data_IF_847558468601
#
_entry.id   IF_847558468601
#
_cell.length_a   1.000
_cell.length_b   1.000
_cell.length_c   1.000
_cell.angle_alpha   90.00
_cell.angle_beta   90.00
_cell.angle_gamma   90.00
#
_symmetry.space_group_name_H-M   'P 1'
#
loop_
_entity.id
_entity.type
_entity.pdbx_description
1 polymer ?
#
# COMPACT_ATOMS: atom_id res chain seq x y z
N UNK A 1 21.16 3.26 12.72
CA UNK A 1 21.23 3.93 11.43
C UNK A 1 21.07 2.98 10.65
N UNK A 2 21.03 1.29 10.96
CA UNK A 2 20.66 0.27 10.31
C UNK A 2 19.07 0.31 9.54
N UNK A 3 18.52 0.26 10.49
CA UNK A 3 17.17 1.07 10.16
C UNK A 3 16.63 1.67 9.26
N UNK A 4 17.77 2.95 9.14
CA UNK A 4 17.45 4.07 8.25
C UNK A 4 17.88 3.39 6.98
N UNK A 5 18.98 3.07 6.79
CA UNK A 5 19.70 2.15 5.49
C UNK A 5 18.46 1.27 4.88
N UNK A 6 17.83 0.53 5.42
CA UNK A 6 16.87 -0.39 5.37
C UNK A 6 15.65 0.13 5.05
N UNK A 7 15.23 0.95 5.34
CA UNK A 7 14.45 2.81 4.95
C UNK A 7 14.96 2.39 3.34
N UNK A 8 15.62 3.44 3.50
CA UNK A 8 15.99 3.93 1.88
C UNK A 8 16.18 3.00 0.72
N UNK A 9 16.86 1.19 1.08
CA UNK A 9 16.98 0.27 0.29
C UNK A 9 16.42 -0.30 0.03
N UNK A 10 14.96 -0.39 0.87
CA UNK A 10 13.88 -1.55 0.91
C UNK A 10 12.80 -0.96 0.69
N UNK A 11 11.93 0.17 1.39
CA UNK A 11 11.06 0.57 1.34
C UNK A 11 10.57 1.88 0.75
N UNK A 12 11.83 2.56 0.68
CA UNK A 12 11.74 3.94 -0.49
C UNK A 12 11.20 3.50 -1.62
N UNK A 13 11.19 2.92 -2.16
CA UNK A 13 10.99 2.05 -3.72
C UNK A 13 9.59 2.25 -3.50
N UNK A 14 8.57 1.76 -2.61
CA UNK A 14 6.87 1.62 -1.75
C UNK A 14 6.65 3.05 -2.05
N UNK A 15 7.49 3.77 -0.83
CA UNK A 15 6.89 5.13 -0.23
C UNK A 15 7.70 6.12 -0.15
N UNK A 16 8.41 6.48 -1.79
CA UNK A 16 8.98 7.27 -2.02
C UNK A 16 9.14 9.20 -1.12
N UNK A 17 8.82 9.25 -0.09
CA UNK A 17 8.26 10.32 0.64
C UNK A 17 9.20 10.78 1.75
N UNK A 18 10.77 10.54 1.75
CA UNK A 18 11.60 10.81 2.13
C UNK A 18 12.86 11.32 0.83
N UNK A 19 13.60 12.58 0.72
CA UNK A 19 14.70 12.59 0.22
C UNK A 19 15.79 12.12 1.26
N UNK A 20 16.81 11.51 0.76
CA UNK A 20 17.61 10.71 1.36
C UNK A 20 18.45 11.97 2.38
N UNK A 21 19.28 12.32 1.40
CA UNK A 21 20.18 13.41 1.68
C UNK A 21 20.13 14.34 2.54
N UNK A 22 18.82 15.20 2.53
CA UNK A 22 17.71 16.40 3.15
C UNK A 22 17.98 15.79 4.65
N UNK A 23 17.40 14.44 4.90
CA UNK A 23 16.97 13.45 6.10
C UNK A 23 18.35 13.46 6.84
N UNK A 24 19.43 12.17 5.91
CA UNK A 24 20.37 12.48 6.67
C UNK A 24 21.02 13.17 7.41
N UNK A 25 21.13 14.21 6.52
CA UNK A 25 21.91 15.80 6.80
C UNK A 25 21.58 16.46 7.99
N UNK A 26 19.67 16.60 8.47
CA UNK A 26 19.40 16.98 9.25
C UNK A 26 19.66 16.19 10.51
N UNK A 27 19.31 14.70 10.74
CA UNK A 27 19.95 13.83 11.59
C UNK A 27 21.48 14.11 12.03
N UNK A 28 21.96 14.16 11.04
CA UNK A 28 23.60 14.33 11.49
C UNK A 28 24.28 15.32 11.94
N UNK A 29 23.31 16.55 11.42
CA UNK A 29 23.42 17.92 12.30
C UNK A 29 22.69 18.07 13.59
N UNK A 30 22.40 17.05 14.24
CA UNK A 30 21.61 16.83 15.42
C UNK A 30 20.14 17.70 15.89
N UNK A 31 19.58 17.45 14.41
CA UNK A 31 17.77 18.28 14.63
C UNK A 31 17.06 17.91 15.36
N UNK A 32 17.23 16.25 15.10
CA UNK A 32 16.53 15.65 16.07
C UNK A 32 16.48 16.01 17.51
N UNK A 33 17.62 16.29 18.43
CA UNK A 33 17.63 16.85 20.15
C UNK A 33 16.77 18.05 19.74
N UNK A 34 16.56 18.57 19.02
CA UNK A 34 15.86 19.96 19.21
C UNK A 34 14.28 20.53 18.38
N UNK A 35 14.40 19.30 17.67
CA UNK A 35 12.87 19.48 17.06
C UNK A 35 12.20 18.33 17.08
N UNK A 36 11.17 18.74 18.09
CA UNK A 36 10.36 17.44 18.37
C UNK A 36 9.64 16.37 16.78
N UNK A 37 9.56 17.26 16.09
CA UNK A 37 8.48 16.46 15.21
C UNK A 37 9.43 16.10 14.28
N UNK A 38 10.75 16.37 13.67
CA UNK A 38 11.45 15.79 13.30
C UNK A 38 12.43 14.55 13.94
N UNK A 39 12.02 14.63 15.19
CA UNK A 39 12.48 13.70 16.46
C UNK A 39 11.80 12.62 15.64
N UNK A 40 10.00 12.71 15.79
CA UNK A 40 8.93 11.66 15.76
C UNK A 40 9.02 11.35 14.47
N UNK A 41 9.51 11.52 13.19
CA UNK A 41 9.61 11.61 12.28
C UNK A 41 10.74 10.42 12.06
N UNK A 42 11.85 10.30 12.67
CA UNK A 42 13.01 9.22 12.73
C UNK A 42 12.56 8.40 13.53
N UNK A 43 11.88 8.96 14.47
CA UNK A 43 11.28 7.50 15.12
C UNK A 43 10.38 6.41 14.48
N UNK A 44 9.37 7.23 13.50
CA UNK A 44 8.30 6.70 12.80
C UNK A 44 8.68 5.69 11.59
N UNK A 45 10.10 6.16 10.82
CA UNK A 45 10.78 5.73 9.96
C UNK A 45 11.24 4.04 10.60
N UNK A 46 12.00 4.39 12.28
CA UNK A 46 12.10 2.92 12.66
C UNK A 46 11.00 2.17 12.78
N UNK A 47 9.70 2.67 13.22
CA UNK A 47 8.24 1.87 13.63
C UNK A 47 8.22 1.53 11.85
N UNK A 48 7.51 1.84 11.15
CA UNK A 48 7.78 1.59 9.98
C UNK A 48 8.78 1.13 8.97
N UNK A 49 10.05 1.12 9.09
CA UNK A 49 10.80 -0.34 8.85
C UNK A 49 10.90 -1.59 9.86
N UNK A 50 10.13 -1.48 11.43
CA UNK A 50 10.77 -2.53 11.45
C UNK A 50 9.01 -3.54 10.85
N UNK A 51 7.95 -2.78 11.13
CA UNK A 51 6.75 -3.50 10.88
C UNK A 51 6.98 -3.65 8.98
N UNK A 52 7.82 -3.45 8.67
CA UNK A 52 7.73 -3.98 6.84
C UNK A 52 8.80 -4.93 7.24
N UNK A 53 9.62 -4.78 7.80
CA UNK A 53 10.59 -5.95 7.83
C UNK A 53 10.49 -7.09 8.69
N UNK A 54 9.91 -7.13 9.95
CA UNK A 54 9.54 -8.34 10.82
C UNK A 54 10.54 -9.33 11.00
N UNK A 55 11.06 -9.77 10.03
CA UNK A 55 12.23 -10.50 10.04
C UNK A 55 13.95 -9.98 10.56
N UNK A 56 13.70 -8.86 9.90
CA UNK A 56 15.24 -7.86 10.53
C UNK A 56 15.16 -8.22 12.27
N UNK A 57 16.71 -8.38 12.16
CA UNK A 57 16.78 -8.20 13.76
C UNK A 57 17.49 -6.60 13.88
N UNK A 58 16.42 -6.10 14.92
CA UNK A 58 17.64 -4.23 15.50
C UNK A 58 17.26 -4.40 16.30
N UNK A 59 17.58 -5.52 17.55
CA UNK A 59 17.46 -5.80 18.85
C UNK A 59 15.98 -5.01 19.27
N UNK A 60 15.95 -4.66 20.22
CA UNK A 60 15.03 -4.50 21.29
C UNK A 60 13.65 -3.42 20.41
N UNK A 61 14.02 -3.20 19.08
CA UNK A 61 13.17 -1.80 18.63
C UNK A 61 11.75 -2.48 18.19
N UNK A 62 10.83 -2.16 18.30
CA UNK A 62 9.44 -2.90 18.24
C UNK A 62 8.62 -1.83 17.64
N UNK A 63 7.19 -2.09 17.13
CA UNK A 63 6.78 -0.97 16.77
C UNK A 63 5.87 -0.46 18.20
N UNK A 64 5.55 -1.12 18.62
CA UNK A 64 4.79 -0.71 20.14
C UNK A 64 6.11 0.20 20.71
N UNK A 65 7.21 -0.26 20.92
CA UNK A 65 8.10 0.43 21.78
C UNK A 65 8.31 2.11 21.41
N UNK A 66 8.31 1.86 19.95
CA UNK A 66 8.56 3.28 19.02
C UNK A 66 7.26 4.38 18.92
N UNK A 67 5.60 3.65 19.33
CA UNK A 67 4.95 4.65 19.22
C UNK A 67 4.79 4.80 20.99
N UNK A 68 5.43 3.92 22.02
CA UNK A 68 4.96 4.29 23.40
C UNK A 68 6.35 5.90 23.73
N UNK A 69 7.31 5.87 22.72
CA UNK A 69 8.47 6.35 22.92
C UNK A 69 7.33 7.80 22.81
N UNK A 70 7.00 7.76 21.23
CA UNK A 70 6.30 8.65 20.61
C UNK A 70 5.16 9.95 21.30
N UNK A 71 4.77 8.81 22.35
CA UNK A 71 3.11 9.23 22.69
C UNK A 71 3.82 9.60 24.00
N UNK A 72 5.21 9.11 25.08
CA UNK A 72 5.75 9.37 26.44
C UNK A 72 6.16 10.52 26.20
N UNK A 73 6.87 10.87 24.97
CA UNK A 73 7.63 12.92 24.63
C UNK A 73 6.86 13.44 24.09
N UNK A 74 5.72 13.45 23.74
CA UNK A 74 4.39 14.08 22.93
C UNK A 74 5.16 14.44 22.07
N UNK A 75 5.82 13.72 21.00
CA UNK A 75 6.91 13.91 19.76
C UNK A 75 6.01 14.59 18.58
N UNK A 76 4.49 13.68 18.46
CA UNK A 76 3.55 14.50 17.22
C UNK A 76 2.67 14.60 18.13
N UNK A 77 2.49 15.50 19.58
CA UNK A 77 1.12 15.46 19.95
C UNK A 77 0.89 17.04 19.45
N UNK A 78 -0.29 17.25 18.74
CA UNK A 78 -0.91 18.07 18.27
C UNK A 78 -1.12 19.86 19.22
N UNK A 79 -0.51 20.34 19.12
CA UNK A 79 -0.68 21.54 19.87
C UNK A 79 -1.61 22.75 19.82
N UNK A 80 -2.73 22.71 20.35
CA UNK A 80 -3.58 24.01 19.92
C UNK A 80 -2.77 25.56 19.63
N UNK A 81 -1.61 25.82 20.18
CA UNK A 81 -1.18 26.54 20.21
C UNK A 81 0.02 27.13 18.53
N UNK A 82 0.37 25.79 18.09
CA UNK A 82 1.05 25.65 16.91
C UNK A 82 -0.44 25.36 15.56
N UNK A 83 -0.60 26.59 15.08
CA UNK A 83 -1.35 27.23 14.24
C UNK A 83 -1.21 26.50 12.90
N UNK A 84 -0.42 25.25 12.61
CA UNK A 84 -0.25 24.37 11.19
C UNK A 84 0.45 22.86 11.44
N UNK A 85 -0.11 22.16 10.43
CA UNK A 85 0.31 21.22 10.01
C UNK A 85 1.69 20.90 9.65
N UNK A 86 2.83 20.12 9.28
CA UNK A 86 4.24 19.96 9.34
C UNK A 86 3.96 19.01 7.93
N UNK A 87 5.15 19.39 7.37
CA UNK A 87 5.08 17.79 6.27
C UNK A 87 6.06 16.30 6.97
N UNK A 88 6.50 16.68 8.16
CA UNK A 88 7.56 15.61 8.90
C UNK A 88 6.35 15.17 10.12
N UNK A 89 5.45 15.86 10.50
CA UNK A 89 4.19 15.61 10.96
C UNK A 89 3.34 14.61 10.08
N UNK A 90 3.21 14.80 9.04
CA UNK A 90 1.79 14.05 8.35
C UNK A 90 3.10 12.58 7.47
N UNK A 91 4.16 12.60 7.54
CA UNK A 91 4.97 11.74 7.04
C UNK A 91 4.85 10.71 8.27
N UNK A 92 5.17 11.18 9.18
CA UNK A 92 5.74 10.99 10.53
C UNK A 92 4.39 9.73 11.42
N UNK A 93 3.23 10.50 11.09
CA UNK A 93 1.65 9.80 11.16
C UNK A 93 1.16 8.82 10.20
N UNK A 94 1.36 9.11 8.86
CA UNK A 94 1.30 7.97 8.26
C UNK A 94 2.33 6.78 8.56
N UNK A 95 3.80 7.14 8.54
CA UNK A 95 4.63 5.99 9.18
C UNK A 95 4.07 5.09 10.36
N UNK A 96 3.59 5.65 11.18
CA UNK A 96 3.04 5.00 12.61
C UNK A 96 1.82 4.23 12.26
N UNK A 97 1.15 5.41 11.54
CA UNK A 97 -0.51 4.59 11.32
C UNK A 97 -0.08 2.90 10.74
N UNK A 98 0.59 3.24 9.19
CA UNK A 98 0.75 2.36 8.32
C UNK A 98 1.79 1.03 9.36
N UNK A 99 2.26 1.15 10.20
CA UNK A 99 3.34 0.16 10.95
C UNK A 99 1.99 -0.22 12.10
N UNK A 100 1.46 0.22 12.63
CA UNK A 100 0.36 -0.43 13.64
C UNK A 100 -0.32 -1.30 12.89
N UNK A 101 -1.15 -0.58 11.69
CA UNK A 101 -1.82 -1.77 10.86
C UNK A 101 -1.34 -2.93 10.63
N UNK A 102 0.11 -3.02 10.69
CA UNK A 102 0.59 -3.82 9.79
C UNK A 102 0.94 -5.33 10.98
N UNK A 103 1.03 -4.49 12.43
CA UNK A 103 1.49 -5.28 13.16
C UNK A 103 0.44 -5.67 14.80
N UNK A 104 -0.34 -4.58 14.88
CA UNK A 104 -2.03 -5.03 15.89
C UNK A 104 -2.43 -6.22 15.55
N UNK A 105 -3.00 -6.88 16.21
CA UNK A 105 -3.97 -8.15 16.04
C UNK A 105 -5.01 -7.59 14.96
N UNK A 106 -5.91 -5.98 15.55
CA UNK A 106 -6.90 -5.46 15.14
C UNK A 106 -6.68 -5.08 13.41
N UNK A 107 -5.31 -5.04 13.39
CA UNK A 107 -5.29 -4.74 12.28
C UNK A 107 -5.53 -3.10 12.06
N UNK A 108 -6.30 -3.03 10.69
CA UNK A 108 -6.94 -1.69 10.18
C UNK A 108 -7.98 -0.73 11.62
N UNK A 109 -8.33 -1.86 12.29
CA UNK A 109 -9.65 -1.60 13.25
C UNK A 109 -9.09 -1.38 14.48
N UNK A 110 -7.39 -1.68 14.58
CA UNK A 110 -6.68 -0.51 15.55
C UNK A 110 -7.43 1.10 15.41
N UNK A 111 -7.92 1.58 16.79
CA UNK A 111 -8.24 3.19 16.85
C UNK A 111 -6.95 3.90 16.44
N UNK A 112 -5.79 3.11 17.37
CA UNK A 112 -4.69 3.90 17.69
C UNK A 112 -4.04 4.30 15.17
N UNK A 113 -4.35 3.30 14.76
CA UNK A 113 -4.13 3.38 13.41
C UNK A 113 -4.45 4.17 12.72
N UNK A 114 -6.05 3.93 12.77
CA UNK A 114 -7.10 5.09 12.15
C UNK A 114 -6.99 6.45 12.50
N UNK A 115 -6.69 6.82 13.88
CA UNK A 115 -6.56 8.06 14.51
C UNK A 115 -5.51 8.84 13.75
N UNK A 116 -4.36 8.22 13.50
CA UNK A 116 -2.96 8.38 13.05
C UNK A 116 -3.00 8.43 11.60
N UNK A 117 -3.77 8.10 10.69
CA UNK A 117 -3.69 8.30 8.86
C UNK A 117 -4.94 8.80 9.05
N UNK A 118 -5.43 9.10 9.99
CA UNK A 118 -6.90 10.24 9.80
C UNK A 118 -6.14 11.52 9.84
N UNK A 119 -5.33 11.87 10.98
CA UNK A 119 -4.35 13.28 11.20
C UNK A 119 -3.52 13.11 9.95
N UNK A 120 -2.72 12.14 9.19
CA UNK A 120 -2.18 12.25 8.30
C UNK A 120 -2.84 12.96 7.34
N UNK A 121 -3.87 12.36 6.53
CA UNK A 121 -4.81 12.54 5.44
C UNK A 121 -5.16 13.88 5.79
N UNK A 122 -5.69 14.38 7.20
CA UNK A 122 -6.38 15.69 7.62
C UNK A 122 -4.99 16.76 7.26
N UNK A 123 -4.10 16.52 7.77
CA UNK A 123 -2.73 17.64 7.69
C UNK A 123 -1.86 17.64 5.97
N UNK A 124 -1.92 16.50 5.29
CA UNK A 124 -1.55 16.59 3.89
C UNK A 124 -2.47 17.44 2.73
N UNK A 125 -3.79 16.88 3.32
CA UNK A 125 -4.81 18.13 2.37
C UNK A 125 -4.66 19.63 3.06
N UNK A 126 -4.38 19.96 4.20
CA UNK A 126 -4.44 20.95 4.69
C UNK A 126 -3.22 21.89 3.94
N UNK A 127 -2.32 20.80 4.24
CA UNK A 127 -0.62 21.55 3.44
C UNK A 127 -0.84 21.79 2.06
N UNK A 128 -1.90 20.82 0.97
CA UNK A 128 -1.43 20.67 -0.10
C UNK A 128 -2.97 21.69 -0.83
N UNK A 129 -3.41 22.30 -0.42
CA UNK A 129 -4.92 23.36 -0.44
C UNK A 129 -4.32 24.47 0.01
N UNK A 130 -3.88 24.41 0.95
CA UNK A 130 -3.82 26.27 1.88
C UNK A 130 -2.37 26.60 1.88
N UNK A 131 -1.37 25.72 2.24
CA UNK A 131 -0.08 26.38 2.40
C UNK A 131 1.22 25.60 0.84
N UNK A 132 0.41 24.89 0.38
CA UNK A 132 1.14 24.74 -0.94
C UNK A 132 2.22 25.25 -1.55
N UNK A 133 1.70 26.59 -1.60
CA UNK A 133 3.11 27.83 -1.92
C UNK A 133 4.06 28.04 -1.23
N UNK A 134 3.55 27.63 0.05
CA UNK A 134 4.33 28.08 1.06
C UNK A 134 6.17 26.82 1.25
N UNK A 135 5.89 25.94 0.21
CA UNK A 135 6.70 24.63 0.21
C UNK A 135 7.22 25.05 -1.08
N UNK A 136 8.79 24.37 -1.17
CA UNK A 136 9.92 24.57 -1.79
C UNK A 136 9.25 23.26 -3.13
N UNK A 137 9.81 22.98 -4.37
CA UNK A 137 9.58 22.54 -5.61
C UNK A 137 9.61 20.98 -4.85
N UNK A 138 10.67 20.33 -4.66
CA UNK A 138 10.67 19.04 -3.84
C UNK A 138 9.88 19.13 -2.71
N UNK A 139 9.18 19.67 -1.87
CA UNK A 139 8.63 19.48 -0.84
C UNK A 139 6.65 19.51 -1.12
N UNK A 140 6.57 20.27 -2.56
CA UNK A 140 5.44 20.32 -3.36
C UNK A 140 5.70 18.60 -3.56
N UNK A 141 6.32 17.67 -4.19
CA UNK A 141 6.59 16.94 -4.69
C UNK A 141 6.23 15.48 -3.80
N UNK A 142 7.09 15.84 -2.86
CA UNK A 142 6.81 14.71 -1.74
C UNK A 142 5.76 14.71 -0.82
N UNK A 143 4.53 16.01 -1.03
CA UNK A 143 3.29 16.23 -0.31
C UNK A 143 1.93 15.16 -1.11
N UNK A 144 2.67 15.85 -2.61
CA UNK A 144 2.15 14.84 -3.87
C UNK A 144 1.84 13.26 -3.53
N UNK A 145 3.13 12.70 -3.50
CA UNK A 145 3.44 11.65 -2.83
C UNK A 145 2.72 11.08 -2.07
N UNK A 146 2.89 11.45 -0.85
CA UNK A 146 2.11 11.50 0.15
C UNK A 146 0.93 10.83 0.56
N UNK A 147 0.14 12.47 -0.50
CA UNK A 147 -1.35 11.78 -0.49
C UNK A 147 -1.73 10.76 -1.39
N UNK A 148 -0.93 10.53 -2.73
CA UNK A 148 -1.40 9.68 -3.61
C UNK A 148 -0.95 8.48 -2.46
N UNK A 149 -0.34 7.66 -1.74
CA UNK A 149 -0.13 7.36 -0.87
C UNK A 149 -1.04 7.04 0.44
N UNK A 150 -1.53 7.69 0.76
CA UNK A 150 -2.60 7.70 1.81
C UNK A 150 -3.89 7.94 0.84
N UNK A 151 -3.99 8.15 -0.50
CA UNK A 151 -5.31 6.98 -1.48
C UNK A 151 -4.90 6.00 -1.06
N UNK A 152 -3.75 5.60 -1.31
CA UNK A 152 -3.67 3.81 -2.10
C UNK A 152 -3.92 3.29 -0.54
N UNK A 153 -3.22 3.51 0.90
CA UNK A 153 -3.64 2.90 2.17
C UNK A 153 -4.96 3.00 2.51
N UNK A 154 -5.88 4.04 1.98
CA UNK A 154 -7.20 4.02 2.06
C UNK A 154 -8.05 2.68 1.46
N UNK A 155 -7.44 2.14 0.32
CA UNK A 155 -8.13 1.13 -0.87
C UNK A 155 -7.95 -0.28 0.16
N UNK A 156 -6.23 0.32 0.83
CA UNK A 156 -5.78 -1.26 1.50
C UNK A 156 -6.71 -1.78 2.44
N UNK A 157 -8.06 -0.99 2.51
CA UNK A 157 -8.39 -1.03 4.16
C UNK A 157 -9.81 -2.05 3.61
N UNK A 158 -10.14 -2.92 2.64
CA UNK A 158 -11.12 -3.18 2.22
C UNK A 158 -11.39 -4.38 1.06
N UNK A 159 -10.08 -5.03 1.37
CA UNK A 159 -10.07 -6.40 0.77
C UNK A 159 -9.96 -7.73 1.97
N UNK A 160 -10.52 -7.56 2.86
CA UNK A 160 -10.57 -8.63 3.89
C UNK A 160 -11.80 -8.71 4.77
N UNK A 161 -12.87 -9.73 4.21
CA UNK A 161 -13.75 -10.18 4.97
C UNK A 161 -15.49 -10.68 3.99
N UNK A 162 -15.56 -12.12 4.48
CA UNK A 162 -16.59 -12.75 3.79
C UNK A 162 -18.02 -12.52 3.56
N UNK A 163 -18.23 -12.42 2.45
CA UNK A 163 -20.06 -12.18 1.91
C UNK A 163 -20.55 -13.64 3.13
N UNK A 164 -21.18 -12.91 4.25
CA UNK A 164 -22.91 -12.98 4.94
C UNK A 164 -23.75 -13.32 4.07
N UNK A 165 -24.30 -15.10 3.53
CA UNK A 165 -25.21 -14.93 2.86
C UNK A 165 -26.65 -14.63 3.94
N UNK A 166 -27.51 -14.03 2.95
CA UNK A 166 -28.13 -13.95 3.20
C UNK A 166 -28.99 -12.24 3.28
N UNK A 167 -30.35 -12.41 2.62
CA UNK A 167 -31.63 -11.25 2.57
C UNK A 167 -30.92 -10.02 1.37
N UNK A 168 -31.53 -9.68 0.59
CA UNK A 168 -31.92 -8.69 0.06
C UNK A 168 -32.70 -7.51 1.21
N UNK A 169 -31.99 -6.48 0.71
CA UNK A 169 -32.72 -5.38 1.35
C UNK A 169 -31.25 -4.36 1.38
N UNK A 170 -31.44 -2.78 -0.34
CA UNK A 170 -30.89 -1.53 -0.16
C UNK A 170 -29.54 -1.83 0.61
N UNK A 171 -28.39 -1.31 0.14
CA UNK A 171 -26.93 -0.95 0.25
C UNK A 171 -26.30 0.18 -0.14
N UNK A 172 -26.39 1.70 -0.04
CA UNK A 172 -25.55 2.60 -0.64
C UNK A 172 -24.42 2.35 -0.44
N UNK A 173 -23.88 2.53 -1.64
CA UNK A 173 -22.18 2.24 -1.95
C UNK A 173 -21.48 3.54 -1.62
N UNK A 174 -20.84 3.40 -0.03
CA UNK A 174 -19.64 3.92 0.38
C UNK A 174 -18.27 3.23 0.25
N UNK A 175 -16.77 4.26 0.68
CA UNK A 175 -15.70 3.68 0.97
C UNK A 175 -15.69 2.35 1.69
N UNK A 176 -14.83 1.39 0.53
CA UNK A 176 -14.28 0.24 1.37
C UNK A 176 -14.57 -0.05 2.63
N UNK A 177 -14.07 0.72 3.99
CA UNK A 177 -14.36 0.91 4.99
C UNK A 177 -16.58 0.27 5.42
N UNK A 178 -17.20 0.80 4.58
CA UNK A 178 -18.45 0.48 4.88
C UNK A 178 -19.25 -0.65 4.91
N UNK A 179 -18.38 -2.35 4.01
CA UNK A 179 -18.23 -3.14 3.55
C UNK A 179 -18.25 -3.67 4.84
N UNK A 180 -17.57 -3.61 6.17
CA UNK A 180 -17.26 -3.80 7.20
C UNK A 180 -17.60 -3.67 8.36
N UNK A 181 -18.07 -2.24 8.25
CA UNK A 181 -18.73 -1.30 9.34
C UNK A 181 -17.22 -0.61 9.89
N UNK A 182 -16.33 -0.35 9.69
CA UNK A 182 -15.19 0.44 9.36
C UNK A 182 -15.65 1.86 8.97
N UNK A 183 -14.92 2.82 9.61
CA UNK A 183 -14.77 4.02 9.56
C UNK A 183 -13.65 4.45 8.50
N UNK A 184 -14.44 5.31 7.42
CA UNK A 184 -12.83 5.60 6.15
C UNK A 184 -12.18 6.69 6.51
N UNK A 185 -11.01 6.53 6.14
CA UNK A 185 -10.31 7.84 6.63
C UNK A 185 -10.65 8.90 5.15
N UNK A 186 -11.12 10.05 5.48
CA UNK A 186 -11.34 11.10 5.26
C UNK A 186 -10.53 11.62 4.12
N UNK A 187 -9.98 11.49 3.07
CA UNK A 187 -8.73 12.17 2.04
C UNK A 187 -9.96 13.19 1.47
N UNK A 188 -9.73 13.00 0.20
CA UNK A 188 -10.55 14.07 -0.71
C UNK A 188 -11.54 13.22 -1.63
N UNK A 189 -13.11 14.26 -1.57
CA UNK A 189 -13.78 13.44 -2.63
C UNK A 189 -13.24 13.12 -4.37
N UNK A 190 -14.04 12.37 -4.66
CA UNK A 190 -13.76 11.35 -5.45
C UNK A 190 -12.94 12.45 -6.73
N UNK A 191 -14.16 13.66 -7.10
CA UNK A 191 -13.88 14.51 -8.42
C UNK A 191 -12.75 15.29 -7.75
N UNK A 192 -12.08 15.48 -6.57
CA UNK A 192 -10.72 15.96 -6.60
C UNK A 192 -9.93 15.38 -6.47
N UNK A 193 -9.80 13.96 -5.58
CA UNK A 193 -8.70 13.19 -6.10
C UNK A 193 -8.56 12.79 -7.32
N UNK A 194 -8.91 12.60 -8.48
CA UNK A 194 -9.25 12.31 -9.91
C UNK A 194 -8.06 13.35 -10.56
N UNK A 195 -8.60 14.94 -9.94
CA UNK A 195 -8.17 16.14 -10.41
C UNK A 195 -6.88 16.81 -10.20
N UNK A 196 -6.55 15.53 -8.51
CA UNK A 196 -5.31 15.86 -7.49
C UNK A 196 -3.80 15.60 -8.50
N UNK A 197 -3.15 16.80 -8.27
CA UNK A 197 -1.73 16.88 -9.16
C UNK A 197 -1.35 15.78 -9.00
N UNK A 198 -0.43 14.74 -9.92
CA UNK A 198 0.46 13.62 -10.19
C UNK A 198 1.56 13.91 -9.52
N UNK A 199 2.45 13.65 -8.97
CA UNK A 199 4.21 13.49 -8.63
C UNK A 199 4.81 13.23 -9.82
N UNK A 200 5.59 14.32 -10.19
CA UNK A 200 6.37 14.24 -11.17
C UNK A 200 7.78 13.39 -10.73
N UNK A 201 8.02 12.36 -11.68
CA UNK A 201 9.16 11.15 -11.80
C UNK A 201 10.20 11.75 -11.77
N UNK A 202 10.70 12.23 -10.35
CA UNK A 202 12.13 13.00 -10.30
C UNK A 202 12.84 12.03 -9.10
N UNK A 203 14.10 11.88 -9.60
CA UNK A 203 14.81 11.16 -8.37
C UNK A 203 15.43 12.59 -7.58
N UNK A 204 16.39 11.82 -6.42
CA UNK A 204 16.49 12.50 -5.54
C UNK A 204 17.53 13.64 -6.26
N UNK A 205 18.14 13.53 -7.05
CA UNK A 205 19.43 14.57 -7.69
C UNK A 205 18.79 15.55 -8.17
N UNK A 206 17.61 15.14 -9.15
CA UNK A 206 16.89 16.18 -9.79
C UNK A 206 15.77 16.99 -8.68
N UNK A 207 15.28 16.52 -8.06
CA UNK A 207 14.29 17.12 -6.51
C UNK A 207 15.69 18.27 -6.00
N UNK A 208 17.09 17.69 -5.02
CA UNK A 208 17.57 18.20 -4.47
C UNK A 208 19.21 18.09 -5.00
N UNK A 209 19.65 19.11 -6.32
CA UNK A 209 21.28 18.41 -6.68
C UNK A 209 21.74 18.48 -6.02
N UNK A 210 23.10 18.14 -6.04
CA UNK A 210 24.24 17.77 -5.12
C UNK A 210 25.11 19.09 -4.49
N UNK A 211 25.21 19.95 -3.73
CA UNK A 211 25.88 20.86 -3.97
C UNK A 211 27.67 20.60 -4.04
N UNK A 212 28.02 21.38 -4.98
CA UNK A 212 29.53 21.01 -5.24
C UNK A 212 30.21 20.39 -4.20
N UNK A 213 31.02 19.39 -3.79
CA UNK A 213 31.85 18.88 -2.46
C UNK A 213 31.24 18.46 -1.37
N UNK A 214 30.07 18.49 -1.56
CA UNK A 214 29.18 17.69 -0.25
C UNK A 214 29.74 15.59 -0.42
N UNK A 215 30.99 15.46 -0.12
CA UNK A 215 31.05 13.77 -0.40
C UNK A 215 31.00 13.09 0.54
N UNK A 216 30.34 13.27 1.31
CA UNK A 216 30.11 12.60 2.75
C UNK A 216 29.32 11.11 2.70
N UNK A 217 27.86 11.54 1.85
CA UNK A 217 27.13 10.11 1.51
C UNK A 217 27.79 8.99 0.13
N UNK A 218 27.89 7.76 0.47
CA UNK A 218 27.80 6.88 -0.35
C UNK A 218 26.50 6.86 -1.25
N UNK A 219 27.16 6.93 -3.20
CA UNK A 219 25.63 6.63 -4.00
C UNK A 219 24.69 6.30 -3.73
N UNK A 220 23.32 6.17 -3.77
CA UNK A 220 22.88 5.27 -3.54
C UNK A 220 21.66 5.05 -4.62
N UNK A 221 21.06 4.06 -4.75
CA UNK A 221 19.92 4.04 -6.08
C UNK A 221 19.45 5.43 -6.77
N UNK A 222 18.55 5.78 -5.49
CA UNK A 222 17.27 6.41 -5.51
C UNK A 222 17.75 7.67 -6.21
N UNK A 223 19.73 8.41 -5.59
CA UNK A 223 19.97 9.30 -6.27
C UNK A 223 20.15 9.48 -7.99
N UNK A 224 19.74 8.59 -8.68
CA UNK A 224 19.62 8.62 -10.29
C UNK A 224 18.38 7.64 -11.09
N UNK A 225 18.18 6.87 -9.94
CA UNK A 225 16.11 6.31 -10.51
C UNK A 225 15.10 7.11 -9.47
N UNK A 226 14.23 7.33 -10.27
CA UNK A 226 12.90 7.34 -9.67
C UNK A 226 12.24 6.14 -9.67
N UNK A 227 11.59 6.15 -8.06
CA UNK A 227 10.35 4.95 -8.03
C UNK A 227 8.55 5.55 -8.07
N UNK A 228 8.70 6.72 -8.36
CA UNK A 228 7.40 7.72 -8.58
C UNK A 228 6.29 6.93 -10.03
N UNK A 229 6.75 6.37 -10.93
CA UNK A 229 6.40 5.92 -11.98
C UNK A 229 5.24 4.35 -11.41
N UNK A 230 5.94 3.59 -10.37
CA UNK A 230 5.04 2.61 -9.56
C UNK A 230 4.27 3.16 -9.02
N UNK A 231 4.34 4.35 -7.90
CA UNK A 231 3.42 4.54 -7.36
C UNK A 231 2.15 5.67 -8.07
N UNK A 232 2.25 6.13 -9.24
CA UNK A 232 1.31 6.71 -10.14
C UNK A 232 0.19 5.47 -10.47
N UNK A 233 1.22 4.33 -11.17
CA UNK A 233 0.38 3.29 -11.87
C UNK A 233 -0.39 2.39 -10.72
N UNK A 234 0.41 2.60 -9.63
CA UNK A 234 -0.67 2.01 -8.11
C UNK A 234 -2.10 3.06 -8.23
N UNK A 235 -1.62 4.04 -8.20
CA UNK A 235 -3.02 4.97 -7.88
C UNK A 235 -3.84 4.71 -9.11
N UNK A 236 -3.25 4.68 -9.89
CA UNK A 236 -4.65 4.42 -11.17
C UNK A 236 -4.96 2.81 -11.37
N UNK A 237 -4.09 1.29 -11.31
CA UNK A 237 -5.61 0.68 -10.64
C UNK A 237 -6.54 1.15 -9.33
N UNK A 238 -5.86 1.41 -8.13
CA UNK A 238 -7.06 2.19 -7.42
C UNK A 238 -7.88 3.12 -7.85
N UNK A 239 -8.11 3.72 -8.46
CA UNK A 239 -8.65 4.78 -9.29
C UNK A 239 -10.30 3.60 -9.60
N UNK A 240 -8.98 2.73 -10.90
CA UNK A 240 -9.99 1.47 -11.62
C UNK A 240 -11.30 1.09 -10.36
N UNK A 241 -10.41 0.89 -9.06
CA UNK A 241 -11.03 0.25 -8.31
C UNK A 241 -12.01 0.67 -7.56
N UNK A 242 -11.95 2.40 -7.23
CA UNK A 242 -12.85 3.31 -6.99
C UNK A 242 -14.00 3.25 -7.61
N UNK A 243 -13.99 3.42 -9.61
CA UNK A 243 -14.70 3.20 -10.04
C UNK A 243 -15.49 2.20 -10.09
N UNK A 244 -15.17 0.88 -10.01
CA UNK A 244 -16.13 -0.35 -9.90
C UNK A 244 -16.93 -0.54 -8.77
N UNK A 245 -16.51 0.20 -7.50
CA UNK A 245 -17.30 0.13 -6.29
C UNK A 245 -18.62 0.82 -6.64
N UNK A 246 -18.37 1.88 -7.55
CA UNK A 246 -19.41 2.54 -8.09
C UNK A 246 -20.39 2.48 -9.74
N UNK A 247 -20.16 1.21 -10.19
CA UNK A 247 -20.36 0.43 -11.35
C UNK A 247 -22.18 0.32 -11.13
N UNK A 248 -23.14 0.74 -11.85
CA UNK A 248 -24.36 0.32 -11.30
C UNK A 248 -24.87 -0.52 -11.56
N UNK A 249 -25.86 -1.16 -10.02
CA UNK A 249 -26.56 -2.51 -10.19
C UNK A 249 -27.34 -2.56 -11.30
N UNK A 250 -27.34 -3.88 -12.00
CA UNK A 250 -27.75 -4.42 -12.97
C UNK A 250 -27.33 -4.12 -14.30
N UNK A 251 -26.00 -3.61 -14.31
CA UNK A 251 -25.31 -3.82 -15.83
C UNK A 251 -24.85 -4.86 -16.72
N UNK A 252 -24.71 -5.11 -17.44
CA UNK A 252 -25.22 -6.52 -18.00
C UNK A 252 -23.28 -7.40 -17.89
N UNK A 253 -22.95 -7.89 -16.98
CA UNK A 253 -22.06 -8.50 -16.40
C UNK A 253 -20.69 -9.09 -17.35
N UNK A 254 -21.24 -9.48 -18.12
CA UNK A 254 -19.56 -9.64 -19.21
C UNK A 254 -18.88 -8.26 -20.19
N UNK A 255 -19.84 -7.20 -20.25
CA UNK A 255 -19.66 -5.92 -20.67
C UNK A 255 -18.90 -5.43 -19.76
N UNK A 256 -19.74 -5.36 -18.52
CA UNK A 256 -18.68 -4.79 -17.57
C UNK A 256 -17.36 -5.29 -16.83
N UNK A 257 -17.42 -6.39 -16.95
CA UNK A 257 -16.10 -7.38 -16.67
C UNK A 257 -15.34 -6.97 -17.58
N UNK A 258 -15.49 -7.07 -18.80
CA UNK A 258 -14.42 -6.85 -19.84
C UNK A 258 -14.05 -5.34 -20.04
N UNK A 259 -14.61 -4.25 -19.77
CA UNK A 259 -14.56 -2.73 -19.63
C UNK A 259 -13.46 -2.56 -18.77
N UNK A 260 -14.03 -2.98 -17.34
CA UNK A 260 -12.94 -2.65 -16.07
C UNK A 260 -11.13 -3.79 -16.56
N UNK A 261 -11.46 -4.98 -16.81
CA UNK A 261 -10.35 -5.92 -17.35
C UNK A 261 -9.83 -4.96 -18.64
N UNK A 262 -10.24 -4.42 -19.06
CA UNK A 262 -9.69 -3.99 -20.29
C UNK A 262 -8.49 -2.31 -19.74
N UNK A 263 -9.51 -1.61 -18.78
CA UNK A 263 -8.87 -0.76 -18.03
C UNK A 263 -7.66 -1.43 -17.07
N UNK A 264 -7.78 -1.72 -16.62
CA UNK A 264 -6.56 -2.68 -15.48
C UNK A 264 -5.13 -2.99 -16.45
N UNK A 265 -6.04 -3.67 -17.97
CA UNK A 265 -4.76 -3.80 -18.80
C UNK A 265 -4.06 -2.97 -19.50
N UNK A 266 -4.96 -1.79 -19.96
CA UNK A 266 -4.23 -0.24 -20.71
C UNK A 266 -3.53 0.31 -19.33
N UNK A 267 -3.64 -0.05 -17.76
CA UNK A 267 -2.55 0.49 -16.92
C UNK A 267 -1.14 -0.48 -17.14
N UNK A 268 -1.28 -1.49 -17.78
CA UNK A 268 -0.37 -2.46 -17.31
C UNK A 268 0.82 -2.66 -18.55
N UNK A 269 -0.08 -2.33 -19.58
CA UNK A 269 0.64 -1.89 -21.29
C UNK A 269 1.13 -0.82 -21.16
N UNK A 270 1.16 0.39 -20.25
CA UNK A 270 1.49 1.64 -20.27
C UNK A 270 2.70 1.65 -19.58
N UNK A 271 3.14 0.95 -18.39
CA UNK A 271 4.26 0.53 -17.46
C UNK A 271 5.62 0.60 -18.32
N UNK A 272 6.53 1.84 -18.03
CA UNK A 272 7.76 1.97 -18.42
C UNK A 272 8.64 0.89 -18.06
N UNK A 273 9.42 0.80 -19.33
CA UNK A 273 10.18 -0.85 -19.33
C UNK A 273 11.01 -1.35 -18.21
N UNK A 274 11.40 -0.91 -17.32
CA UNK A 274 11.78 -1.14 -16.10
C UNK A 274 10.46 -1.83 -15.03
N UNK A 275 9.49 -1.51 -15.04
CA UNK A 275 8.42 -1.75 -14.47
C UNK A 275 7.60 -3.06 -15.25
N UNK A 276 8.06 -3.60 -16.52
CA UNK A 276 7.69 -4.57 -17.38
C UNK A 276 7.43 -5.75 -16.69
N UNK A 277 6.35 -6.83 -16.59
CA UNK A 277 6.79 -8.27 -15.95
C UNK A 277 7.02 -9.20 -17.71
N UNK A 278 7.97 -9.77 -17.41
CA UNK A 278 8.72 -10.26 -18.81
C UNK A 278 9.17 -11.64 -18.16
N UNK A 279 8.68 -12.39 -17.29
CA UNK A 279 8.70 -13.57 -17.10
C UNK A 279 10.15 -14.67 -17.26
N UNK A 280 11.01 -13.37 -16.22
CA UNK A 280 12.30 -13.79 -16.15
C UNK A 280 13.07 -13.38 -17.45
N UNK A 281 12.71 -12.68 -18.42
CA UNK A 281 13.54 -12.16 -19.60
C UNK A 281 14.45 -11.41 -19.26
N UNK A 282 15.54 -10.83 -19.99
CA UNK A 282 16.16 -10.03 -19.76
C UNK A 282 15.70 -9.01 -19.97
N UNK A 283 16.10 -8.00 -18.51
CA UNK A 283 15.90 -6.60 -18.12
C UNK A 283 16.92 -5.77 -18.75
N UNK A 284 15.98 -4.40 -18.59
CA UNK A 284 17.21 -3.05 -19.12
C UNK A 284 18.17 -3.08 -17.80
N UNK A 285 19.37 -2.43 -18.09
CA UNK A 285 20.60 -2.72 -17.17
C UNK A 285 20.32 -1.71 -15.86
N UNK A 286 19.27 -0.70 -15.99
CA UNK A 286 19.22 0.44 -14.89
C UNK A 286 18.55 -0.14 -14.20
N UNK A 287 17.75 -1.59 -13.97
CA UNK A 287 16.75 -2.31 -12.86
C UNK A 287 17.50 -2.55 -11.75
N UNK A 288 16.71 -2.09 -10.61
CA UNK A 288 16.76 -2.38 -9.33
C UNK A 288 16.47 -3.12 -8.65
N UNK A 289 16.52 -3.68 -7.27
CA UNK A 289 15.81 -4.62 -6.37
C UNK A 289 14.53 -3.72 -6.26
N UNK A 290 14.29 -2.45 -6.10
CA UNK A 290 13.15 -1.62 -5.61
C UNK A 290 12.25 -1.74 -6.87
N UNK A 291 12.55 -1.99 -8.14
CA UNK A 291 11.87 -2.18 -9.67
C UNK A 291 10.95 -3.32 -9.38
N UNK A 292 11.85 -4.24 -8.88
CA UNK A 292 11.14 -5.74 -8.60
C UNK A 292 10.09 -5.85 -7.34
N UNK A 293 10.78 -4.89 -6.44
CA UNK A 293 9.34 -4.72 -5.50
C UNK A 293 8.12 -4.15 -5.82
N UNK A 294 8.73 -3.11 -6.73
CA UNK A 294 7.32 -2.18 -7.49
C UNK A 294 6.43 -3.33 -8.67
N UNK A 295 7.02 -3.68 -8.80
CA UNK A 295 6.32 -5.00 -10.11
C UNK A 295 5.52 -5.90 -8.99
N UNK A 296 6.22 -6.42 -8.38
CA UNK A 296 5.27 -7.44 -7.51
C UNK A 296 4.31 -6.48 -6.64
N UNK A 297 4.09 -5.15 -6.36
CA UNK A 297 3.18 -4.57 -5.61
C UNK A 297 2.52 -4.19 -7.07
N UNK A 298 2.33 -3.87 -7.74
CA UNK A 298 1.68 -3.67 -9.15
C UNK A 298 0.96 -4.83 -10.04
N UNK A 299 1.52 -6.25 -9.73
CA UNK A 299 0.75 -6.95 -10.39
C UNK A 299 0.01 -7.55 -9.77
N UNK A 300 0.62 -7.87 -8.39
CA UNK A 300 -0.30 -8.78 -7.37
C UNK A 300 -1.68 -7.84 -7.16
N UNK A 301 -1.56 -6.49 -7.23
CA UNK A 301 -2.45 -5.78 -6.37
C UNK A 301 -3.56 -5.62 -8.03
N UNK A 302 -3.14 -5.69 -9.08
CA UNK A 302 -3.89 -5.76 -10.81
C UNK A 302 -4.67 -6.87 -10.69
N UNK A 303 -4.04 -7.97 -10.12
CA UNK A 303 -4.83 -9.68 -10.06
C UNK A 303 -5.68 -9.38 -8.92
N UNK A 304 -5.61 -8.85 -7.93
CA UNK A 304 -6.71 -9.18 -6.76
C UNK A 304 -7.67 -8.29 -6.98
N UNK A 305 -7.47 -6.50 -7.69
CA UNK A 305 -8.43 -5.98 -8.16
C UNK A 305 -9.61 -6.98 -9.36
N UNK A 306 -8.73 -7.71 -10.75
CA UNK A 306 -9.42 -8.09 -11.35
C UNK A 306 -10.22 -9.88 -10.56
N UNK A 307 -9.43 -10.21 -9.82
CA UNK A 307 -10.39 -11.25 -8.94
C UNK A 307 -11.85 -10.65 -8.18
N UNK A 308 -11.90 -9.48 -7.60
CA UNK A 308 -12.47 -8.74 -6.90
C UNK A 308 -13.78 -8.19 -7.47
N UNK A 309 -13.26 -8.01 -9.48
CA UNK A 309 -14.33 -7.40 -10.41
C UNK A 309 -15.09 -8.51 -10.32
N UNK A 310 -13.84 -10.07 -10.62
CA UNK A 310 -15.05 -11.23 -11.38
C UNK A 310 -16.10 -11.57 -10.23
N UNK A 311 -15.84 -11.61 -8.99
CA UNK A 311 -16.61 -11.84 -7.50
C UNK A 311 -17.48 -10.72 -7.79
N UNK A 312 -17.24 -9.60 -7.40
CA UNK A 312 -18.39 -8.69 -7.97
C UNK A 312 -19.86 -8.39 -8.77
N UNK A 313 -19.28 -8.79 -10.57
CA UNK A 313 -20.10 -8.80 -11.03
C UNK A 313 -20.23 -10.22 -11.74
N UNK A 314 -19.64 -11.31 -11.36
CA UNK A 314 -19.67 -12.34 -12.12
C UNK A 314 -21.55 -13.24 -11.18
N UNK A 315 -21.72 -14.20 -11.21
CA UNK A 315 -20.80 -15.04 -12.44
C UNK A 315 -20.83 -14.88 -14.24
N UNK A 316 -20.36 -14.96 -14.63
CA UNK A 316 -20.35 -15.59 -16.51
C UNK A 316 -19.58 -16.80 -16.78
N UNK A 317 -19.78 -17.27 -17.92
CA UNK A 317 -19.52 -18.26 -18.87
C UNK A 317 -17.97 -18.89 -18.40
N UNK A 318 -17.16 -17.57 -18.23
CA UNK A 318 -15.55 -17.77 -18.54
C UNK A 318 -15.27 -17.47 -16.93
N UNK A 319 -16.06 -16.81 -16.04
CA UNK A 319 -15.58 -16.90 -14.88
C UNK A 319 -14.07 -17.87 -13.69
N UNK A 320 -14.60 -19.14 -14.32
CA UNK A 320 -14.00 -20.01 -13.74
C UNK A 320 -12.66 -20.25 -14.59
N UNK A 321 -12.42 -19.91 -15.64
CA UNK A 321 -11.26 -19.72 -16.72
C UNK A 321 -10.52 -18.72 -16.54
N UNK A 322 -11.05 -17.73 -16.24
CA UNK A 322 -10.54 -16.10 -15.57
C UNK A 322 -9.69 -16.36 -14.12
N UNK A 323 -10.80 -16.87 -13.62
CA UNK A 323 -9.85 -17.08 -12.09
C UNK A 323 -8.57 -17.82 -11.67
N UNK A 324 -8.78 -19.21 -12.95
CA UNK A 324 -7.51 -19.93 -13.12
C UNK A 324 -6.45 -19.37 -13.46
N UNK A 325 -6.74 -18.48 -14.59
CA UNK A 325 -5.71 -17.59 -15.17
C UNK A 325 -5.05 -16.86 -14.05
N UNK A 326 -5.92 -16.04 -13.18
CA UNK A 326 -5.47 -15.06 -12.03
C UNK A 326 -4.12 -15.75 -11.05
N UNK A 327 -4.81 -16.98 -10.86
CA UNK A 327 -4.13 -18.16 -9.97
C UNK A 327 -2.41 -18.38 -10.60
N UNK A 328 -2.36 -18.81 -12.17
CA UNK A 328 -1.53 -19.14 -12.80
C UNK A 328 -0.31 -17.67 -12.75
N UNK A 329 -1.23 -16.47 -12.86
CA UNK A 329 -0.31 -15.60 -12.94
C UNK A 329 0.02 -15.02 -11.93
N UNK A 330 -0.46 -15.19 -11.07
CA UNK A 330 -0.05 -15.21 -9.58
C UNK A 330 0.89 -16.09 -9.00
N UNK A 331 0.81 -17.43 -9.28
CA UNK A 331 1.93 -18.31 -9.06
C UNK A 331 3.24 -17.99 -9.73
N UNK A 332 2.99 -17.17 -10.85
CA UNK A 332 4.15 -16.98 -11.81
C UNK A 332 5.03 -16.24 -11.07
N UNK A 333 4.49 -14.95 -10.75
CA UNK A 333 5.26 -13.72 -9.61
C UNK A 333 5.35 -14.57 -8.29
N UNK A 334 5.34 -15.37 -7.84
CA UNK A 334 5.38 -15.68 -6.32
C UNK A 334 6.50 -16.75 -6.45
N UNK A 335 7.12 -17.40 -7.51
CA UNK A 335 7.87 -18.40 -7.80
C UNK A 335 8.70 -18.17 -8.48
N UNK A 336 9.12 -16.55 -9.52
CA UNK A 336 9.46 -16.08 -9.94
C UNK A 336 10.40 -14.79 -9.63
N UNK A 337 9.95 -14.06 -8.44
CA UNK A 337 10.70 -13.24 -7.57
C UNK A 337 11.39 -13.41 -6.35
N UNK A 338 12.45 -12.82 -6.24
CA UNK A 338 12.98 -13.56 -4.67
C UNK A 338 12.12 -13.28 -3.86
N UNK A 339 12.51 -13.78 -2.45
CA UNK A 339 11.56 -13.66 -1.05
C UNK A 339 11.86 -12.39 -0.77
N UNK A 340 13.05 -11.41 -1.06
CA UNK A 340 13.44 -10.45 0.22
C UNK A 340 12.27 -9.18 -0.64
N UNK A 341 11.75 -9.70 -2.11
CA UNK A 341 11.23 -8.87 -2.62
C UNK A 341 9.40 -8.31 -2.22
N UNK A 342 9.42 -9.88 -1.61
CA UNK A 342 7.51 -9.57 -0.88
C UNK A 342 8.10 -9.62 0.32
N UNK A 343 9.15 -9.48 1.16
CA UNK A 343 9.47 -9.15 2.36
C UNK A 343 8.95 -7.71 2.45
N UNK A 344 9.62 -6.92 1.62
CA UNK A 344 9.40 -5.50 1.57
C UNK A 344 7.93 -4.88 1.81
N UNK A 345 6.72 -5.57 1.14
CA UNK A 345 6.00 -5.06 0.58
C UNK A 345 4.75 -6.00 1.16
N UNK A 346 5.55 -7.51 1.93
CA UNK A 346 5.11 -8.48 2.19
C UNK A 346 3.35 -7.94 3.71
N UNK A 347 3.59 -7.30 4.20
CA UNK A 347 2.24 -6.42 4.85
C UNK A 347 1.08 -5.71 3.92
N UNK A 348 1.51 -5.81 2.97
CA UNK A 348 0.45 -5.33 1.91
C UNK A 348 -0.07 -6.56 0.91
N UNK A 349 0.65 -7.23 0.62
CA UNK A 349 0.80 -8.23 -0.32
C UNK A 349 0.14 -9.38 0.01
N UNK A 350 0.32 -9.93 1.20
CA UNK A 350 0.55 -11.12 1.91
C UNK A 350 -1.86 -11.67 2.25
N UNK A 351 -1.91 -9.87 2.20
CA UNK A 351 -3.57 -10.11 2.25
C UNK A 351 -4.62 -9.78 1.01
N UNK A 352 -4.06 -9.42 -0.07
CA UNK A 352 -4.31 -9.83 -1.55
C UNK A 352 -3.87 -11.27 -1.85
N UNK A 353 -2.83 -11.82 -1.75
CA UNK A 353 -2.93 -13.64 -2.04
C UNK A 353 -4.32 -13.85 -1.69
N UNK A 354 -4.34 -14.00 -0.39
CA UNK A 354 -5.44 -14.52 0.54
C UNK A 354 -6.61 -14.48 -0.02
N UNK A 355 -7.02 -13.15 0.03
CA UNK A 355 -8.39 -12.75 -1.30
C UNK A 355 -8.41 -13.54 -2.47
N UNK A 356 -7.51 -13.52 -3.63
CA UNK A 356 -7.30 -14.36 -4.55
C UNK A 356 -7.54 -15.54 -3.96
N UNK A 357 -7.12 -16.40 -3.80
CA UNK A 357 -6.69 -17.77 -2.74
C UNK A 357 -8.43 -18.00 -2.53
N UNK A 358 -9.08 -17.10 -1.44
CA UNK A 358 -10.27 -17.66 -1.43
C UNK A 358 -11.26 -17.50 -2.03
N UNK A 359 -11.30 -16.63 -2.83
CA UNK A 359 -11.79 -16.20 -4.05
C UNK A 359 -12.08 -17.35 -5.28
N UNK A 360 -10.81 -18.53 -5.66
CA UNK A 360 -10.45 -19.26 -6.31
C UNK A 360 -11.03 -20.51 -5.73
N UNK A 361 -10.84 -20.47 -4.42
CA UNK A 361 -12.14 -21.63 -3.78
C UNK A 361 -13.10 -21.58 -3.47
N UNK A 362 -14.02 -20.75 -3.65
CA UNK A 362 -15.23 -20.24 -3.99
C UNK A 362 -15.87 -20.60 -5.27
N UNK A 363 -15.30 -20.00 -6.16
CA UNK A 363 -15.35 -20.94 -7.58
C UNK A 363 -15.47 -22.48 -7.60
N UNK A 364 -14.32 -23.06 -7.16
CA UNK A 364 -14.50 -24.70 -6.89
C UNK A 364 -15.60 -24.94 -6.79
N UNK A 365 -16.01 -24.53 -5.41
CA UNK A 365 -17.21 -25.16 -4.83
C UNK A 365 -18.30 -24.99 -5.79
N UNK A 366 -18.45 -24.72 -6.75
CA UNK A 366 -19.62 -23.86 -7.50
C UNK A 366 -20.21 -24.89 -8.95
N UNK A 367 -19.47 -25.90 -9.79
CA UNK A 367 -19.53 -26.85 -10.44
C UNK A 367 -18.42 -27.41 -11.22
N UNK A 368 -17.47 -27.91 -10.57
CA UNK A 368 -16.29 -28.11 -11.78
C UNK A 368 -16.29 -30.10 -11.30
N UNK A 369 -15.40 -30.34 -12.60
CA UNK A 369 -15.33 -32.02 -12.88
C UNK A 369 -14.18 -32.22 -11.60
N UNK A 370 -13.72 -33.96 -12.12
CA UNK A 370 -13.31 -34.35 -10.68
C UNK A 370 -11.41 -34.12 -11.44
N UNK A 371 -11.37 -34.15 -13.04
CA UNK A 371 -9.93 -33.56 -13.04
C UNK A 371 -9.47 -32.05 -12.78
N UNK A 372 -10.82 -31.56 -13.26
CA UNK A 372 -10.10 -29.69 -13.03
C UNK A 372 -10.02 -29.57 -11.36
N UNK A 373 -10.92 -30.53 -10.55
CA UNK A 373 -10.50 -30.35 -9.15
C UNK A 373 -9.11 -30.65 -8.72
N UNK A 374 -8.41 -31.59 -9.47
CA UNK A 374 -7.28 -31.89 -9.08
C UNK A 374 -5.83 -31.21 -9.06
N UNK A 375 -6.20 -30.17 -10.56
CA UNK A 375 -5.40 -29.17 -10.81
C UNK A 375 -5.33 -27.76 -9.99
N UNK A 376 -6.59 -27.62 -9.96
CA UNK A 376 -6.89 -26.50 -8.86
C UNK A 376 -6.94 -26.61 -7.02
N UNK A 377 -6.59 -27.77 -6.76
CA UNK A 377 -6.15 -28.55 -5.60
C UNK A 377 -4.65 -28.27 -5.63
N UNK A 378 -4.07 -29.03 -6.46
CA UNK A 378 -2.77 -28.39 -6.52
C UNK A 378 -2.13 -27.10 -6.61
N UNK A 379 -2.71 -26.10 -7.09
CA UNK A 379 -2.81 -24.36 -7.87
C UNK A 379 -2.70 -24.00 -5.85
N UNK A 380 -3.76 -24.10 -5.06
CA UNK A 380 -3.80 -24.27 -4.03
C UNK A 380 -3.25 -24.29 -2.60
N UNK A 381 -2.39 -25.93 -3.47
CA UNK A 381 -1.46 -26.09 -2.41
C UNK A 381 -0.02 -25.34 -2.16
N UNK A 382 -0.28 -25.03 -3.45
CA UNK A 382 1.22 -24.34 -3.89
C UNK A 382 1.11 -22.68 -3.51
N UNK A 383 -0.28 -22.28 -3.46
CA UNK A 383 -0.88 -20.46 -2.92
C UNK A 383 0.03 -20.94 -1.40
N UNK A 384 -0.95 -22.18 -0.40
CA UNK A 384 -0.57 -22.01 0.85
C UNK A 384 1.27 -22.46 0.78
N UNK A 385 1.57 -22.81 0.43
CA UNK A 385 3.04 -22.79 1.10
C UNK A 385 4.01 -21.68 0.95
N UNK A 386 3.27 -21.10 -0.32
CA UNK A 386 3.99 -19.49 -0.42
C UNK A 386 3.55 -18.73 0.86
N UNK A 387 2.25 -18.54 1.38
CA UNK A 387 1.64 -17.95 2.24
C UNK A 387 2.28 -18.79 3.26
N UNK A 388 2.52 -19.75 3.89
CA UNK A 388 3.24 -20.13 4.87
C UNK A 388 4.62 -19.30 5.21
N UNK A 389 5.20 -19.46 3.85
CA UNK A 389 6.35 -18.98 3.40
C UNK A 389 6.69 -17.49 4.05
N UNK A 390 5.64 -16.46 3.45
CA UNK A 390 5.31 -15.25 3.46
C UNK A 390 5.02 -14.40 4.85
N UNK A 391 4.29 -15.47 5.10
CA UNK A 391 2.98 -14.79 6.32
C UNK A 391 3.29 -14.33 7.63
N UNK A 392 3.87 -13.48 7.97
CA UNK A 392 4.99 -13.35 9.34
C UNK A 392 4.14 -11.94 9.64
N UNK A 393 3.22 -11.27 9.50
CA UNK A 393 2.35 -9.89 10.06
C UNK A 393 1.69 -10.26 10.52
N UNK A 394 1.08 -9.94 12.37
CA UNK A 394 -0.14 -9.92 13.13
C UNK A 394 -1.21 -9.60 12.72
N UNK A 395 -1.38 -8.40 12.44
CA UNK A 395 -2.48 -7.74 11.77
C UNK A 395 -3.38 -8.06 10.88
N UNK A 396 -2.87 -9.14 10.21
CA UNK A 396 -3.26 -9.56 8.81
C UNK A 396 -4.27 -11.22 9.04
N UNK A 397 -3.95 -11.86 10.59
CA UNK A 397 -4.95 -12.53 10.91
C UNK A 397 -6.02 -12.42 12.27
N UNK A 398 -7.07 -12.37 11.62
CA UNK A 398 -8.43 -12.53 12.64
C UNK A 398 -8.82 -11.70 12.96
N UNK A 399 -10.51 -11.17 12.29
CA UNK A 399 -11.47 -10.01 12.84
C UNK A 399 -12.09 -10.93 14.39
N UNK A 400 -11.41 -9.97 15.27
CA UNK A 400 -12.93 -10.58 16.56
C UNK A 400 -14.23 -9.90 15.84
N UNK A 401 -14.95 -11.07 15.89
CA UNK A 401 -16.58 -10.71 15.69
C UNK A 401 -16.75 -9.62 16.53
N UNK A 402 -16.87 -8.98 15.76
CA UNK A 402 -18.12 -7.60 16.71
C UNK A 402 -19.20 -8.14 17.52
N UNK A 403 -19.37 -7.89 18.71
CA UNK A 403 -20.14 -8.34 19.78
C UNK A 403 -21.64 -8.02 19.11
N UNK A 404 -22.01 -8.81 18.67
CA UNK A 404 -23.93 -9.16 18.51
C UNK A 404 -24.09 -8.19 19.05
N UNK A 405 -24.83 -6.87 18.37
CA UNK A 405 -25.99 -6.11 19.04
C UNK A 405 -26.85 -6.76 19.97
N UNK A 406 -26.99 -6.94 20.98
CA UNK A 406 -28.08 -7.08 21.95
C UNK A 406 -29.63 -6.63 21.43
N UNK A 407 -30.28 -6.45 20.93
CA UNK A 407 -31.66 -5.58 20.66
C UNK A 407 -32.10 -5.72 22.05
N UNK A 408 -32.10 -4.61 22.88
CA UNK A 408 -33.01 -4.40 23.87
C UNK A 408 -34.20 -3.60 23.48
#
# INVERSE_FOLDING_TARGET
MRLLGDWFDVIHPLAPILLRRRFLQRLHQGVADVDAEFCGLVISVCAATKATLPRGDYGPVTVDYCVDFLDAHGLLKSQFTRDSFSMDRCIALYNVGTAMSATTKSGLSSMRAYHALSEAAAGARYLAYYRIHEHDEAEQQLLRRLIWLLFASAWYVSALGVHGSGSANQVTYHSSADIFGRLPISLLSQDRIENFPRPLPLSDNQMEPKAPGSCHEPPWHGDETTYVPGLNSLSDLFLIWQEVQQGPEGAEPQITITRYLAKIQQVLDNLPPELRWRGGLSRPANVTEGHDVQIANLFVTSLNIRSNILQKFGPTANSAQDHQKIVDDLLEILYHLPRAVFDANGSSLVPKIRDIGAAYLEQLGSDVGEVEIGDARIKLERLLRKLDDLDCWQGIGVLDTPPLRVDT
#
